data_IF_882158306077
#
_entry.id   IF_882158306077
#
_cell.length_a   1.000
_cell.length_b   1.000
_cell.length_c   1.000
_cell.angle_alpha   90.00
_cell.angle_beta   90.00
_cell.angle_gamma   90.00
#
_symmetry.space_group_name_H-M   'P 1'
#
loop_
_entity.id
_entity.type
_entity.pdbx_description
1 polymer ?
#
# COMPACT_ATOMS: atom_id res chain seq x y z
N UNK A 1 1.46 8.77 -6.33
CA UNK A 1 2.65 8.32 -5.35
C UNK A 1 3.20 9.08 -4.48
N UNK A 2 3.35 8.00 -3.61
CA UNK A 2 4.50 8.38 -2.09
C UNK A 2 5.79 8.55 -2.26
N UNK A 3 6.03 9.71 -1.06
CA UNK A 3 7.58 9.86 -1.00
C UNK A 3 7.57 8.49 0.52
N UNK A 4 8.46 7.34 0.01
CA UNK A 4 8.86 6.43 1.22
C UNK A 4 10.25 7.36 1.71
N UNK A 5 10.54 6.35 2.91
CA UNK A 5 11.98 7.05 3.76
C UNK A 5 12.96 5.87 3.60
N UNK A 6 12.40 4.38 3.35
CA UNK A 6 13.32 3.47 3.09
C UNK A 6 12.94 2.37 2.38
N UNK A 7 13.09 2.46 1.07
CA UNK A 7 12.71 1.50 -0.01
C UNK A 7 12.86 0.32 0.59
N UNK A 8 13.33 -0.42 1.51
CA UNK A 8 13.46 -2.29 1.99
C UNK A 8 12.61 -2.68 2.48
N UNK A 9 12.24 -1.64 4.21
CA UNK A 9 10.67 -1.53 4.52
C UNK A 9 9.53 -1.20 3.75
N UNK A 10 9.34 -0.55 3.00
CA UNK A 10 8.28 -0.38 1.86
C UNK A 10 7.93 -1.42 1.29
N UNK A 11 9.41 -1.71 0.40
CA UNK A 11 8.98 -2.69 -0.47
C UNK A 11 8.59 -4.02 0.02
N UNK A 12 9.34 -4.01 0.93
CA UNK A 12 9.07 -5.77 1.87
C UNK A 12 7.04 -5.48 2.58
N UNK A 13 6.98 -4.62 2.43
CA UNK A 13 5.59 -4.10 3.30
C UNK A 13 4.03 -4.47 2.24
N UNK A 14 4.87 -3.44 0.97
CA UNK A 14 3.63 -3.40 -0.29
C UNK A 14 3.74 -5.08 -1.00
N UNK A 15 4.83 -5.63 -0.96
CA UNK A 15 5.02 -6.81 -1.69
C UNK A 15 4.78 -7.87 -0.74
N UNK A 16 5.19 -8.04 0.56
CA UNK A 16 5.52 -9.71 1.42
C UNK A 16 4.07 -9.37 2.06
N UNK A 17 3.80 -8.07 2.43
CA UNK A 17 2.28 -8.35 3.47
C UNK A 17 1.26 -7.75 2.49
N UNK A 18 1.71 -6.96 1.68
CA UNK A 18 -0.22 -6.45 1.00
C UNK A 18 -0.20 -7.28 -0.36
N UNK A 19 0.81 -7.99 -1.09
CA UNK A 19 0.75 -8.96 -2.07
C UNK A 19 0.46 -7.76 -3.44
N UNK A 20 1.65 -6.76 -3.53
CA UNK A 20 1.99 -6.18 -4.69
C UNK A 20 3.56 -6.81 -5.38
N UNK A 21 3.51 -6.37 -6.44
CA UNK A 21 4.72 -6.91 -7.06
C UNK A 21 5.47 -5.79 -7.07
N UNK A 22 6.80 -5.57 -7.79
CA UNK A 22 7.67 -4.47 -8.15
C UNK A 22 7.94 -4.72 -9.60
N UNK A 23 6.87 -3.90 -10.58
CA UNK A 23 7.13 -3.91 -11.67
C UNK A 23 8.16 -3.18 -12.19
N UNK A 24 8.30 -2.27 -11.96
CA UNK A 24 9.41 -0.97 -12.03
C UNK A 24 10.39 -0.51 -11.26
N UNK A 25 11.81 -0.33 -11.91
CA UNK A 25 12.50 0.50 -11.17
C UNK A 25 13.12 1.40 -11.54
N UNK A 26 12.94 2.63 -11.65
CA UNK A 26 13.24 4.12 -12.28
C UNK A 26 13.91 4.76 -11.34
N UNK A 27 15.33 4.49 -11.64
CA UNK A 27 16.85 5.60 -11.36
C UNK A 27 16.81 7.07 -11.86
N UNK A 28 16.69 8.07 -10.81
CA UNK A 28 16.83 8.83 -11.11
C UNK A 28 17.99 9.97 -11.02
N UNK A 29 18.33 11.28 -10.73
CA UNK A 29 20.11 11.75 -10.20
C UNK A 29 19.88 11.24 -8.72
N UNK A 30 19.39 11.69 -7.83
CA UNK A 30 19.12 11.77 -6.36
C UNK A 30 18.05 11.36 -5.77
N UNK A 31 17.32 10.19 -6.51
CA UNK A 31 16.11 9.54 -5.95
C UNK A 31 16.27 8.17 -6.80
N UNK A 32 15.34 6.89 -6.65
CA UNK A 32 15.01 6.20 -7.23
C UNK A 32 12.78 6.29 -7.09
N UNK A 33 12.45 5.83 -7.94
CA UNK A 33 11.07 5.44 -8.65
C UNK A 33 10.51 3.89 -8.60
N UNK A 34 10.07 3.50 -7.36
CA UNK A 34 9.79 1.94 -7.47
C UNK A 34 8.19 1.84 -7.87
N UNK A 35 7.76 1.44 -8.88
CA UNK A 35 5.91 1.20 -9.43
C UNK A 35 5.90 0.19 -8.88
N UNK A 36 5.06 -0.44 -8.19
CA UNK A 36 4.43 -1.51 -7.50
C UNK A 36 2.71 -1.44 -8.03
N UNK A 37 1.90 -2.60 -8.32
CA UNK A 37 0.79 -2.97 -8.48
C UNK A 37 0.11 -4.67 -8.16
N UNK A 38 -0.94 -4.26 -7.61
CA UNK A 38 -1.25 -6.06 -7.65
C UNK A 38 -0.75 -6.73 -9.02
N UNK A 39 -0.78 -8.18 -9.34
CA UNK A 39 -0.43 -8.92 -9.89
C UNK A 39 -2.06 -9.04 -11.40
N UNK A 40 -1.93 -8.84 -12.34
CA UNK A 40 -2.76 -8.82 -13.68
C UNK A 40 -3.21 -10.31 -13.61
N UNK A 41 -4.21 -10.93 -13.77
CA UNK A 41 -5.47 -12.18 -13.63
C UNK A 41 -4.60 -12.51 -15.24
N UNK A 42 -4.01 -13.90 -15.64
CA UNK A 42 -3.64 -14.69 -16.60
C UNK A 42 -2.29 -13.69 -17.10
N UNK A 43 -1.31 -13.38 -16.52
CA UNK A 43 -0.58 -12.31 -16.97
C UNK A 43 0.72 -12.71 -15.39
N UNK A 44 0.65 -13.68 -14.70
CA UNK A 44 1.41 -13.92 -13.53
C UNK A 44 3.17 -14.45 -14.29
N UNK A 45 3.12 -14.73 -15.10
CA UNK A 45 4.41 -15.71 -15.66
C UNK A 45 5.03 -14.56 -16.47
N UNK A 46 4.80 -12.96 -16.54
CA UNK A 46 5.40 -12.12 -17.46
C UNK A 46 6.84 -12.01 -17.08
N UNK A 47 8.24 -11.71 -17.81
CA UNK A 47 9.40 -11.66 -17.56
C UNK A 47 9.27 -10.20 -16.28
N UNK A 48 10.82 -9.85 -16.21
CA UNK A 48 10.78 -8.02 -15.52
C UNK A 48 10.87 -7.27 -16.67
N UNK A 49 11.21 -7.28 -18.01
CA UNK A 49 10.95 -6.72 -19.35
C UNK A 49 10.02 -6.17 -19.03
N UNK A 50 8.86 -7.35 -19.79
CA UNK A 50 7.67 -6.77 -20.16
C UNK A 50 6.61 -6.82 -18.90
N UNK A 51 6.93 -6.97 -17.69
CA UNK A 51 5.91 -6.37 -16.30
C UNK A 51 6.58 -4.26 -16.61
N UNK A 52 7.75 -4.19 -16.54
CA UNK A 52 8.56 -2.48 -16.80
C UNK A 52 8.06 -1.91 -18.51
N UNK A 53 7.69 -2.53 -19.11
CA UNK A 53 7.40 -2.22 -20.56
C UNK A 53 5.70 -1.73 -20.33
N UNK A 54 4.91 -2.65 -19.41
CA UNK A 54 3.18 -2.44 -19.22
C UNK A 54 2.77 -1.96 -18.01
N UNK A 55 4.11 -1.37 -17.43
CA UNK A 55 4.05 -0.32 -16.04
C UNK A 55 2.66 0.52 -15.80
N UNK A 56 2.50 1.46 -17.41
CA UNK A 56 1.60 2.44 -17.49
C UNK A 56 0.20 2.06 -18.36
N UNK A 57 0.86 0.84 -18.67
CA UNK A 57 -0.45 0.22 -19.37
C UNK A 57 -1.67 -0.38 -18.50
N UNK A 58 -1.95 -0.24 -17.61
CA UNK A 58 -2.74 -1.03 -16.08
C UNK A 58 -2.91 0.03 -15.32
N UNK A 59 -4.14 -0.59 -14.28
CA UNK A 59 -4.48 0.57 -13.49
C UNK A 59 -4.22 -0.29 -12.22
N UNK A 60 -4.28 1.08 -11.11
CA UNK A 60 -3.71 0.51 -9.50
C UNK A 60 -2.50 0.63 -9.69
N UNK A 61 -1.68 1.20 -9.95
CA UNK A 61 -0.16 1.60 -9.64
C UNK A 61 0.24 2.57 -8.96
N UNK A 62 0.62 2.00 -8.03
CA UNK A 62 1.97 2.77 -6.61
C UNK A 62 3.05 3.19 -6.86
N UNK A 63 2.90 4.60 -7.26
CA UNK A 63 4.51 5.14 -7.57
C UNK A 63 4.92 5.26 -5.91
N UNK A 64 6.31 4.52 -5.83
CA UNK A 64 6.87 5.06 -4.47
C UNK A 64 8.41 5.94 -4.82
N UNK A 65 8.68 7.13 -4.04
CA UNK A 65 9.80 7.73 -4.90
C UNK A 65 10.62 7.71 -3.47
N UNK A 66 11.83 6.92 -3.43
CA UNK A 66 12.58 7.22 -2.50
C UNK A 66 13.57 8.31 -2.83
N UNK A 67 14.15 9.58 -1.98
CA UNK A 67 15.01 10.46 -2.36
C UNK A 67 16.33 10.24 -1.50
N UNK A 68 17.46 9.83 -1.66
CA UNK A 68 18.51 9.48 -1.46
C UNK A 68 18.88 9.81 0.26
N UNK A 69 19.42 9.38 0.91
CA UNK A 69 19.59 9.28 2.33
C UNK A 69 18.81 9.80 3.18
N UNK A 70 17.31 9.91 2.66
CA UNK A 70 16.44 10.17 3.65
C UNK A 70 16.78 8.84 5.08
N UNK A 71 17.01 7.19 4.62
CA UNK A 71 16.76 6.33 5.31
C UNK A 71 17.83 6.10 6.42
N UNK A 72 18.71 7.04 6.54
CA UNK A 72 19.82 7.35 7.16
C UNK A 72 19.99 8.48 8.20
N UNK A 73 18.50 9.18 8.00
CA UNK A 73 18.65 10.51 9.11
C UNK A 73 17.15 9.99 10.00
N UNK A 74 17.99 9.97 11.07
CA UNK A 74 16.83 9.00 12.25
C UNK A 74 15.58 10.23 12.13
N UNK A 75 16.02 11.42 12.11
CA UNK A 75 15.00 12.57 12.81
C UNK A 75 13.90 12.68 11.29
N UNK A 76 13.98 12.59 10.10
CA UNK A 76 13.68 12.68 8.68
C UNK A 76 12.51 11.80 8.89
N UNK A 77 10.94 12.37 8.50
CA UNK A 77 9.86 11.66 8.08
C UNK A 77 9.18 12.44 7.58
N UNK A 78 8.38 11.72 6.06
CA UNK A 78 7.48 12.09 5.56
C UNK A 78 5.94 12.96 6.20
N UNK A 79 5.24 13.82 5.64
CA UNK A 79 3.58 14.01 6.50
C UNK A 79 3.09 13.35 5.04
N UNK A 80 1.68 12.58 6.53
CA UNK A 80 1.01 11.20 5.53
C UNK A 80 -0.42 12.03 5.16
N UNK A 81 -0.17 13.65 5.52
CA UNK A 81 -1.39 14.05 4.81
C UNK A 81 -2.81 14.33 6.04
N UNK A 82 -3.05 13.73 7.22
CA UNK A 82 -3.53 13.43 7.86
C UNK A 82 -3.76 14.47 9.14
N UNK A 83 -2.45 14.93 9.57
CA UNK A 83 -2.00 16.02 10.59
C UNK A 83 -1.62 17.15 10.42
N UNK A 84 -1.60 18.35 11.31
CA UNK A 84 -0.72 19.84 11.08
C UNK A 84 0.88 19.87 11.35
N UNK A 85 1.28 20.83 10.83
CA UNK A 85 0.55 21.59 9.28
C UNK A 85 0.84 20.78 8.27
N UNK A 86 -0.48 20.34 7.35
CA UNK A 86 -0.15 19.55 6.14
C UNK A 86 -1.32 18.15 5.70
N UNK A 87 -2.28 18.89 6.34
CA UNK A 87 -3.62 18.31 6.06
C UNK A 87 -3.94 18.22 4.66
N UNK A 88 -4.20 17.25 3.65
CA UNK A 88 -4.62 17.20 2.39
C UNK A 88 -4.77 15.54 1.76
N UNK A 89 -3.57 14.85 1.37
CA UNK A 89 -3.90 13.75 1.17
C UNK A 89 -4.41 12.74 2.51
N UNK A 90 -5.44 11.78 2.33
CA UNK A 90 -5.71 11.07 3.13
C UNK A 90 -5.95 9.86 3.24
N UNK A 91 -5.76 8.54 2.30
CA UNK A 91 -5.42 7.06 2.50
C UNK A 91 -5.33 7.04 0.98
N UNK A 92 -5.03 5.63 0.53
CA UNK A 92 -5.64 4.92 -0.43
C UNK A 92 -6.54 3.59 -0.10
N UNK A 93 -7.19 3.12 -0.67
CA UNK A 93 -7.98 2.17 -0.51
C UNK A 93 -7.42 0.60 -1.14
N UNK A 94 -7.52 -0.09 -0.03
CA UNK A 94 -7.09 -1.50 -1.18
C UNK A 94 -8.55 -2.52 -0.65
N UNK A 95 -9.42 -3.25 -1.68
CA UNK A 95 -10.42 -4.38 -1.48
C UNK A 95 -9.98 -5.35 -1.03
N UNK A 96 -10.76 -6.25 -0.33
CA UNK A 96 -10.58 -7.40 0.05
C UNK A 96 -11.74 -8.10 0.26
N UNK A 97 -11.61 -9.56 -0.11
CA UNK A 97 -13.05 -10.53 0.19
C UNK A 97 -13.64 -10.66 1.59
N UNK A 98 -12.69 -10.46 2.66
CA UNK A 98 -13.13 -10.32 4.03
C UNK A 98 -12.09 -9.83 5.20
N UNK A 99 -12.73 -8.17 5.39
CA UNK A 99 -11.92 -7.44 6.29
C UNK A 99 -11.39 -8.22 7.55
N UNK A 100 -12.00 -9.09 7.93
CA UNK A 100 -11.85 -9.88 9.31
C UNK A 100 -10.45 -10.44 9.23
N UNK A 101 -11.06 -11.80 8.24
CA UNK A 101 -9.97 -12.31 7.68
C UNK A 101 -8.30 -11.65 7.49
N UNK A 102 -8.75 -10.78 7.05
CA UNK A 102 -7.09 -10.25 6.57
C UNK A 102 -6.69 -9.40 7.71
N UNK A 103 -7.61 -8.67 8.31
CA UNK A 103 -7.20 -7.98 9.78
C UNK A 103 -6.52 -9.04 10.69
N UNK A 104 -7.17 -10.28 10.67
CA UNK A 104 -6.11 -11.52 11.52
C UNK A 104 -4.82 -12.12 11.20
N UNK A 105 -4.89 -11.73 9.33
CA UNK A 105 -3.30 -12.12 8.51
C UNK A 105 -2.54 -10.76 9.13
N UNK A 106 -3.31 -9.83 9.04
CA UNK A 106 -1.83 -8.92 9.38
C UNK A 106 -1.54 -8.41 10.76
N UNK A 107 -2.10 -8.72 11.53
CA UNK A 107 -1.71 -8.97 12.96
C UNK A 107 -0.92 -10.08 13.08
N UNK A 108 -0.86 -11.20 12.52
CA UNK A 108 0.20 -12.29 12.25
C UNK A 108 1.33 -11.85 11.84
N UNK A 109 1.33 -10.58 11.37
CA UNK A 109 2.84 -10.10 10.35
C UNK A 109 3.00 -8.81 11.07
N UNK A 110 2.23 -8.64 12.53
CA UNK A 110 3.16 -7.59 13.19
C UNK A 110 2.76 -6.17 12.64
N UNK A 111 1.64 -5.75 11.62
CA UNK A 111 1.66 -4.52 11.01
C UNK A 111 0.10 -3.89 12.12
N UNK A 112 0.76 -2.56 11.76
CA UNK A 112 0.33 -1.50 12.61
C UNK A 112 -1.19 -1.35 12.12
N UNK A 113 -2.41 -0.82 13.26
CA UNK A 113 -3.40 -0.03 13.01
C UNK A 113 -4.03 0.92 13.10
N UNK A 114 -4.26 2.05 12.55
CA UNK A 114 -4.49 2.87 12.70
C UNK A 114 -5.85 2.83 13.28
N UNK A 115 -6.53 1.81 13.31
CA UNK A 115 -8.26 2.15 13.14
C UNK A 115 -8.48 0.47 13.21
N UNK A 116 -9.13 -0.36 14.23
CA UNK A 116 -9.92 -1.50 13.37
C UNK A 116 -11.60 -1.54 13.22
N UNK A 117 -11.36 -2.77 12.87
CA UNK A 117 -13.03 -2.73 12.16
C UNK A 117 -14.44 -2.75 13.13
N UNK A 118 -13.82 -2.44 14.32
CA UNK A 118 -14.48 -2.80 16.02
C UNK A 118 -14.49 -1.30 16.20
N UNK A 119 -13.89 -0.51 16.18
CA UNK A 119 -13.50 0.95 16.62
C UNK A 119 -13.85 1.82 15.42
N UNK A 120 -14.87 2.67 16.47
CA UNK A 120 -15.39 3.76 16.15
C UNK A 120 -17.01 3.37 15.57
N UNK A 121 -17.36 4.34 14.24
CA UNK A 121 -18.57 4.04 14.10
C UNK A 121 -19.24 3.12 12.46
N UNK A 122 -17.98 3.08 11.94
CA UNK A 122 -17.71 2.66 10.49
C UNK A 122 -17.49 0.72 10.93
N UNK A 123 -18.56 -0.38 10.95
CA UNK A 123 -17.81 -1.25 11.54
C UNK A 123 -17.53 -2.48 10.53
N UNK A 124 -17.05 -2.07 9.52
CA UNK A 124 -16.63 -2.70 8.18
C UNK A 124 -15.79 -2.56 7.49
N UNK A 125 -14.52 -1.58 7.62
CA UNK A 125 -13.32 -0.90 7.52
C UNK A 125 -12.34 -1.13 8.72
N UNK A 126 -11.08 -1.16 7.84
CA UNK A 126 -10.02 -1.12 9.40
C UNK A 126 -9.28 0.36 8.15
N UNK A 127 -8.19 0.66 8.79
CA UNK A 127 -6.84 1.34 8.51
C UNK A 127 -5.63 0.73 9.08
N UNK A 128 -4.76 0.86 8.43
CA UNK A 128 -3.47 0.50 8.67
C UNK A 128 -2.44 1.50 8.30
N UNK A 129 -1.28 1.01 9.04
CA UNK A 129 -0.12 2.11 8.50
C UNK A 129 0.66 1.42 7.70
N UNK A 130 1.62 2.25 6.91
CA UNK A 130 2.53 2.01 6.07
C UNK A 130 3.64 1.93 6.82
N UNK A 131 5.43 1.45 6.52
CA UNK A 131 6.57 2.23 7.25
C UNK A 131 6.81 3.88 7.57
N UNK A 132 5.81 4.53 6.37
CA UNK A 132 6.09 5.93 6.56
C UNK A 132 4.63 6.89 6.78
N UNK A 133 3.98 5.56 7.80
CA UNK A 133 3.02 6.46 8.28
C UNK A 133 1.53 6.84 7.32
N UNK A 134 1.62 6.22 6.15
CA UNK A 134 0.68 6.68 4.91
C UNK A 134 -0.45 5.58 6.14
N UNK A 135 -1.83 6.15 5.77
CA UNK A 135 -2.96 5.48 6.02
C UNK A 135 -3.62 4.36 4.96
N UNK A 136 -3.32 3.62 5.18
CA UNK A 136 -3.99 2.42 4.06
C UNK A 136 -5.56 1.33 4.57
N UNK A 137 -7.07 2.15 4.13
CA UNK A 137 -8.14 1.37 4.34
C UNK A 137 -8.07 0.35 3.50
N UNK A 138 -8.77 -0.97 4.62
CA UNK A 138 -8.99 -2.31 4.08
C UNK A 138 -10.57 -2.46 4.09
N UNK A 139 -10.99 -2.24 2.58
CA UNK A 139 -12.27 -2.03 2.32
C UNK A 139 -13.00 -3.78 1.80
N UNK A 140 -14.26 -3.97 2.13
CA UNK A 140 -14.89 -5.08 1.64
C UNK A 140 -14.99 -4.93 0.21
N UNK A 141 -14.54 -5.85 -1.11
CA UNK A 141 -14.48 -5.43 -2.02
C UNK A 141 -16.62 -5.33 -3.09
N UNK A 142 -17.07 -4.94 -2.01
CA UNK A 142 -18.21 -5.93 -2.08
C UNK A 142 -19.70 -6.80 -1.71
N UNK A 143 -19.03 -7.79 -1.20
CA UNK A 143 -19.44 -8.70 -0.14
C UNK A 143 -19.59 -8.44 0.97
N UNK A 144 -20.60 -7.76 1.36
CA UNK A 144 -21.74 -8.04 2.34
C UNK A 144 -21.29 -10.05 3.03
N UNK A 145 -20.84 -10.22 3.84
CA UNK A 145 -21.41 -11.21 5.19
C UNK A 145 -22.80 -10.94 5.33
N UNK A 146 -23.41 -11.32 4.70
CA UNK A 146 -25.18 -11.22 4.87
C UNK A 146 -26.15 -11.15 3.43
N UNK A 147 -25.88 -11.18 2.11
CA UNK A 147 -26.86 -10.84 1.30
C UNK A 147 -26.27 -12.18 0.42
N UNK A 148 -26.66 -13.34 0.91
CA UNK A 148 -26.49 -14.28 -0.48
C UNK A 148 -27.76 -14.01 -0.99
N UNK A 149 -27.87 -13.98 -2.19
CA UNK A 149 -28.93 -14.05 -2.97
C UNK A 149 -29.55 -12.47 -2.93
N UNK A 150 -29.99 -12.40 -4.43
CA UNK A 150 -31.04 -12.12 -5.24
C UNK A 150 -30.56 -12.28 -6.79
#
# INVERSE_FOLDING_TARGET
MFRIKDPKVSLDFYTRILGMELVHESPGGDFTNYFLAFPEEGKENLSKEEKSERKFQREGVLELCHNYGTENDAGFKYANGNEEPGRGFGHIAISVDDVEVECKRLDGLGVQFKKRPEEGRMKHIAFIYDPDRYWIEIVPNGGKKGEKGM
#
